data_IF_979259395508
#
_entry.id   IF_979259395508
#
_cell.length_a   1.000
_cell.length_b   1.000
_cell.length_c   1.000
_cell.angle_alpha   90.00
_cell.angle_beta   90.00
_cell.angle_gamma   90.00
#
_symmetry.space_group_name_H-M   'P 1'
#
loop_
_entity.id
_entity.type
_entity.pdbx_description
1 polymer ?
#
# COMPACT_ATOMS: atom_id res chain seq x y z
N UNK A 1 -5.02 -7.55 1.10
CA UNK A 1 -4.59 -6.15 -0.07
C UNK A 1 -3.73 -6.47 -1.06
N UNK A 2 -3.59 -7.92 -1.48
CA UNK A 2 -2.76 -8.39 -2.25
C UNK A 2 -3.70 -9.23 -3.34
N UNK A 3 -3.55 -9.05 -4.50
CA UNK A 3 -4.32 -9.66 -5.74
C UNK A 3 -5.61 -9.73 -5.92
N UNK A 4 -6.35 -9.70 -4.53
CA UNK A 4 -8.15 -9.91 -5.11
C UNK A 4 -8.61 -8.42 -5.07
N UNK A 5 -8.97 -7.93 -5.77
CA UNK A 5 -9.59 -7.03 -6.51
C UNK A 5 -9.88 -5.56 -6.27
N UNK A 6 -10.16 -5.10 -7.13
CA UNK A 6 -10.53 -3.36 -7.01
C UNK A 6 -11.72 -3.08 -6.74
N UNK A 7 -12.86 -4.14 -5.60
CA UNK A 7 -13.49 -4.13 -5.44
C UNK A 7 -14.10 -4.70 -4.17
N UNK A 8 -13.34 -4.69 -3.20
CA UNK A 8 -13.21 -5.01 -2.17
C UNK A 8 -13.41 -3.81 -0.85
N UNK A 9 -14.43 -3.68 -0.37
CA UNK A 9 -15.03 -2.86 0.48
C UNK A 9 -14.64 -2.81 2.15
N UNK A 10 -13.24 -2.88 2.57
CA UNK A 10 -12.88 -3.24 4.14
C UNK A 10 -13.26 -2.98 5.00
N UNK A 11 -14.29 -1.52 5.13
CA UNK A 11 -15.27 -1.35 5.48
C UNK A 11 -16.80 -1.36 6.32
N UNK A 12 -17.00 -2.90 5.45
CA UNK A 12 -18.09 -3.80 4.92
C UNK A 12 -17.71 -5.18 5.79
N UNK A 13 -16.07 -5.85 5.68
CA UNK A 13 -15.51 -6.54 6.01
C UNK A 13 -15.01 -6.61 7.36
N UNK A 14 -14.67 -6.01 7.85
CA UNK A 14 -14.28 -5.50 9.12
C UNK A 14 -15.23 -4.68 10.05
N UNK A 15 -16.30 -4.77 9.87
CA UNK A 15 -17.41 -3.98 10.46
C UNK A 15 -17.31 -3.90 11.94
N UNK A 16 -16.93 -5.32 12.13
CA UNK A 16 -17.27 -5.55 13.65
C UNK A 16 -16.09 -5.39 14.59
N UNK A 17 -14.90 -5.18 13.78
CA UNK A 17 -13.11 -4.87 14.52
C UNK A 17 -12.91 -3.31 14.26
N UNK A 18 -13.32 -2.70 13.21
CA UNK A 18 -12.95 -1.44 13.13
C UNK A 18 -13.74 -0.11 13.92
N UNK A 19 -13.16 0.85 14.65
CA UNK A 19 -12.51 2.07 13.90
C UNK A 19 -10.83 1.37 14.61
N UNK A 20 -9.66 1.18 14.18
CA UNK A 20 -8.65 1.16 14.27
C UNK A 20 -7.81 2.51 14.79
N UNK A 21 -7.36 1.74 15.48
CA UNK A 21 -5.71 3.59 15.91
C UNK A 21 -4.96 3.31 15.28
N UNK A 22 -4.70 2.77 14.46
CA UNK A 22 -3.35 2.50 13.92
C UNK A 22 -3.57 1.38 12.64
N UNK A 23 -2.84 1.71 11.44
CA UNK A 23 -3.16 0.97 9.85
C UNK A 23 -1.74 0.79 9.66
N UNK A 24 -1.10 -0.33 9.86
CA UNK A 24 -0.13 -0.96 9.39
C UNK A 24 0.19 -1.25 8.14
N UNK A 25 1.06 -0.69 6.95
CA UNK A 25 0.86 -1.50 5.85
C UNK A 25 2.44 -1.15 5.70
N UNK A 26 3.23 -2.50 6.07
CA UNK A 26 4.51 -2.75 5.54
C UNK A 26 4.79 -3.27 3.90
N UNK A 27 6.04 -2.84 3.05
CA UNK A 27 6.24 -3.41 1.74
C UNK A 27 5.19 -4.08 1.33
N UNK A 28 3.53 -3.55 1.46
CA UNK A 28 2.60 -3.60 0.72
C UNK A 28 2.05 -2.79 -0.10
N UNK A 29 1.76 -1.60 -0.23
CA UNK A 29 1.23 -0.35 -0.69
C UNK A 29 1.66 -0.55 -1.92
N UNK A 30 2.71 -0.45 -2.38
CA UNK A 30 3.70 -0.61 -3.92
C UNK A 30 2.53 -1.33 -5.10
N UNK A 31 1.92 -2.41 -4.32
CA UNK A 31 1.46 -3.28 -5.14
C UNK A 31 -0.47 -3.05 -5.44
N UNK A 32 -0.67 -1.68 -4.80
CA UNK A 32 -1.93 -1.30 -5.21
C UNK A 32 -1.84 0.02 -6.20
N UNK A 33 -0.20 0.08 -6.56
CA UNK A 33 -0.32 1.08 -7.68
C UNK A 33 0.22 0.84 -8.69
N UNK A 34 -1.01 -0.54 -9.29
CA UNK A 34 -1.26 -0.52 -10.98
C UNK A 34 -1.80 0.23 -12.02
N UNK A 35 -3.19 0.92 -11.08
CA UNK A 35 -4.37 1.94 -11.39
C UNK A 35 -4.44 3.20 -10.21
N UNK A 36 -4.51 4.08 -11.10
CA UNK A 36 -4.99 5.13 -10.21
C UNK A 36 -6.37 4.70 -9.20
N UNK A 37 -7.15 3.56 -10.13
CA UNK A 37 -8.42 3.17 -9.26
C UNK A 37 -7.93 2.61 -8.03
N UNK A 38 -7.05 1.46 -7.88
CA UNK A 38 -6.34 0.35 -7.29
C UNK A 38 -5.59 1.81 -6.12
N UNK A 39 -5.40 2.71 -6.43
CA UNK A 39 -4.21 3.35 -5.11
C UNK A 39 -5.71 4.05 -4.52
N UNK A 40 -6.69 4.92 -5.37
CA UNK A 40 -7.69 5.55 -4.57
C UNK A 40 -8.34 4.71 -3.55
N UNK A 41 -8.91 2.94 -4.39
CA UNK A 41 -9.36 2.30 -3.32
C UNK A 41 -8.76 2.17 -1.88
N UNK A 42 -7.50 1.88 -2.42
CA UNK A 42 -6.49 1.76 -1.21
C UNK A 42 -6.18 2.62 -0.38
N UNK A 43 -6.49 4.03 -0.02
CA UNK A 43 -6.39 4.86 0.64
C UNK A 43 -7.68 4.90 1.22
N UNK A 44 -9.15 4.94 -0.05
CA UNK A 44 -10.49 4.52 0.80
C UNK A 44 -10.57 3.59 1.78
N UNK A 45 -10.22 2.51 1.97
CA UNK A 45 -10.21 1.23 3.01
C UNK A 45 -9.01 1.96 4.00
N UNK A 46 -8.15 2.21 3.64
CA UNK A 46 -7.67 2.54 5.08
C UNK A 46 -7.96 3.56 5.99
N UNK A 47 -8.17 4.60 4.99
CA UNK A 47 -8.79 5.85 5.70
C UNK A 47 -10.27 5.50 6.74
N UNK A 48 -10.96 4.62 5.83
CA UNK A 48 -12.65 4.10 6.03
C UNK A 48 -12.54 2.93 7.50
N UNK A 49 -11.27 2.18 7.62
CA UNK A 49 -10.89 1.78 9.05
C UNK A 49 -10.63 2.43 10.13
N UNK A 50 -9.75 3.55 9.81
CA UNK A 50 -9.12 4.52 10.59
C UNK A 50 -10.41 5.21 11.45
N UNK A 51 -10.09 5.29 13.09
CA UNK A 51 -10.83 6.39 13.61
C UNK A 51 -10.45 7.91 13.24
N UNK A 52 -10.99 8.91 13.66
CA UNK A 52 -10.65 10.07 13.26
C UNK A 52 -9.50 10.33 14.57
N UNK A 53 -8.15 11.13 14.13
CA UNK A 53 -6.85 11.06 14.82
C UNK A 53 -6.39 9.59 14.64
N UNK A 54 -6.39 8.80 14.10
CA UNK A 54 -5.97 7.12 13.68
C UNK A 54 -4.72 7.72 12.80
N UNK A 55 -3.43 6.55 13.15
CA UNK A 55 -2.52 6.84 12.24
C UNK A 55 -1.99 5.82 11.13
N UNK A 56 -1.94 6.18 10.16
CA UNK A 56 -1.31 5.56 9.07
C UNK A 56 0.35 5.12 8.83
N UNK A 57 0.79 4.33 9.08
CA UNK A 57 2.34 3.72 9.00
C UNK A 57 2.60 2.97 7.89
N UNK A 58 3.62 2.83 6.83
CA UNK A 58 3.50 2.08 6.16
C UNK A 58 5.36 2.14 5.65
N UNK A 59 5.92 1.25 4.78
CA UNK A 59 6.99 1.51 4.09
C UNK A 59 6.91 1.01 2.70
N UNK A 60 7.58 1.56 1.83
CA UNK A 60 7.32 1.73 0.46
C UNK A 60 9.03 2.26 0.08
N UNK A 61 9.25 1.24 -1.59
CA UNK A 61 10.54 1.56 -2.01
C UNK A 61 10.19 3.54 -2.08
N UNK A 62 11.33 4.13 -2.12
CA UNK A 62 11.12 5.19 -2.86
C UNK A 62 11.38 4.95 -4.42
N UNK A 63 11.16 5.39 -5.29
CA UNK A 63 10.67 5.58 -6.72
C UNK A 63 12.13 6.26 -7.35
N UNK A 64 12.46 7.91 -6.41
CA UNK A 64 13.80 8.23 -6.58
C UNK A 64 14.83 7.31 -6.76
N UNK A 65 14.95 7.20 -5.60
CA UNK A 65 16.56 5.78 -5.98
C UNK A 65 15.94 4.65 -6.95
N UNK A 66 14.61 3.95 -7.35
CA UNK A 66 14.66 3.06 -8.10
C UNK A 66 15.04 3.48 -9.45
N UNK A 67 14.32 4.80 -9.51
CA UNK A 67 15.13 5.31 -11.28
C UNK A 67 16.33 5.85 -10.78
N UNK A 68 17.12 6.21 -10.50
CA UNK A 68 18.67 6.47 -10.40
C UNK A 68 19.40 5.28 -10.59
N UNK A 69 19.14 4.28 -9.52
CA UNK A 69 19.40 2.33 -9.87
C UNK A 69 19.35 2.17 -11.28
N UNK A 70 18.16 2.55 -11.43
CA UNK A 70 17.81 2.03 -12.66
C UNK A 70 18.73 2.26 -13.81
N UNK A 71 18.84 4.02 -14.08
CA UNK A 71 19.51 4.78 -15.19
C UNK A 71 21.01 4.32 -15.08
N UNK A 72 21.61 3.65 -13.89
CA UNK A 72 22.87 3.96 -13.55
C UNK A 72 23.60 2.06 -14.02
N UNK A 73 22.13 1.42 -14.36
CA UNK A 73 22.38 -0.38 -14.91
C UNK A 73 22.54 -0.88 -13.15
N UNK A 74 22.47 -0.42 -12.53
CA UNK A 74 22.66 -1.32 -11.22
C UNK A 74 21.21 -2.14 -10.52
N UNK A 75 20.66 -2.89 -11.96
CA UNK A 75 19.05 -3.18 -11.71
C UNK A 75 19.08 -4.53 -11.27
N UNK A 76 20.07 -5.86 -10.70
CA UNK A 76 20.19 -6.79 -9.84
C UNK A 76 19.74 -6.57 -8.90
N UNK A 77 19.62 -5.61 -7.97
CA UNK A 77 19.18 -5.21 -6.61
C UNK A 77 17.66 -4.64 -6.68
N UNK A 78 17.23 -4.44 -7.32
CA UNK A 78 15.79 -4.00 -7.61
C UNK A 78 14.62 -5.00 -7.42
N UNK A 79 15.18 -5.65 -8.27
CA UNK A 79 14.40 -7.24 -8.43
C UNK A 79 14.03 -7.79 -6.66
N UNK A 80 14.87 -8.09 -6.35
CA UNK A 80 14.69 -8.74 -4.37
C UNK A 80 13.94 -7.60 -3.47
N UNK A 81 13.62 -6.38 -3.68
CA UNK A 81 13.44 -5.11 -3.00
C UNK A 81 12.01 -4.93 -3.08
N UNK A 82 11.22 -5.62 -4.57
CA UNK A 82 9.91 -5.10 -4.59
C UNK A 82 9.02 -6.17 -4.71
N UNK A 83 9.89 -7.48 -4.38
CA UNK A 83 9.20 -9.06 -4.51
C UNK A 83 9.35 -9.13 -2.76
N UNK A 84 9.78 -8.78 -2.04
CA UNK A 84 9.46 -9.34 -0.47
C UNK A 84 8.49 -7.87 0.37
#
# INVERSE_FOLDING_TARGET
MLYYGSHVRLDRALKDDAPFDVCSCQFVMHYSWSTEACARRAFANISALLRPGGTFIGTMPDANVLVKKLREGSCYLLCFYVLL
#
